data_IF_644819065612
#
_entry.id   IF_644819065612
#
_cell.length_a   1.000
_cell.length_b   1.000
_cell.length_c   1.000
_cell.angle_alpha   90.00
_cell.angle_beta   90.00
_cell.angle_gamma   90.00
#
_symmetry.space_group_name_H-M   'P 1'
#
loop_
_entity.id
_entity.type
_entity.pdbx_description
1 polymer ?
#
# COMPACT_ATOMS: atom_id res chain seq x y z
N UNK A 1 -6.60 4.45 -0.30
CA UNK A 1 -7.41 4.48 -1.60
C UNK A 1 -7.73 6.20 -1.98
N UNK A 2 -9.20 6.44 -0.71
CA UNK A 2 -9.52 7.50 -1.18
C UNK A 2 -8.85 8.99 -1.83
N UNK A 3 -7.87 9.09 -0.62
CA UNK A 3 -6.75 10.05 -1.11
C UNK A 3 -5.90 9.89 -2.43
N UNK A 4 -5.65 8.65 -2.61
CA UNK A 4 -4.79 8.48 -3.92
C UNK A 4 -5.29 9.20 -5.21
N UNK A 5 -7.17 8.93 -5.23
CA UNK A 5 -8.16 8.87 -6.10
C UNK A 5 -8.45 10.11 -6.22
N UNK A 6 -8.75 11.01 -4.87
CA UNK A 6 -8.39 12.47 -5.01
C UNK A 6 -7.50 13.25 -5.27
N UNK A 7 -6.09 12.14 -5.60
CA UNK A 7 -4.38 13.41 -5.71
C UNK A 7 -4.63 13.88 -4.81
N UNK A 8 -4.82 13.57 -3.81
CA UNK A 8 -3.96 14.02 -2.26
C UNK A 8 -2.96 13.04 -1.91
N UNK A 9 -1.92 12.97 -2.52
CA UNK A 9 -0.95 12.54 -1.98
C UNK A 9 0.23 12.56 -1.18
N UNK A 10 0.02 13.42 -0.49
CA UNK A 10 0.77 13.59 0.36
C UNK A 10 -0.35 13.59 1.78
N UNK A 11 -1.36 13.69 1.77
CA UNK A 11 -1.99 12.68 2.92
C UNK A 11 -1.88 11.46 2.93
N UNK A 12 -2.01 10.49 1.79
CA UNK A 12 -2.12 9.23 1.48
C UNK A 12 -0.17 8.64 2.19
N UNK A 13 0.48 9.48 1.84
CA UNK A 13 1.90 9.17 1.89
C UNK A 13 2.00 9.14 3.42
N UNK A 14 1.17 10.52 4.02
CA UNK A 14 1.47 10.67 5.70
C UNK A 14 0.29 9.43 6.71
N UNK A 15 -0.35 8.74 5.73
CA UNK A 15 -1.23 7.86 6.43
C UNK A 15 -0.39 5.95 6.17
N UNK A 16 1.13 6.43 5.78
CA UNK A 16 2.01 4.70 5.89
C UNK A 16 2.99 4.86 6.93
N UNK A 17 2.50 3.65 7.59
CA UNK A 17 4.28 3.25 8.46
C UNK A 17 4.83 2.23 8.45
N UNK A 18 6.35 2.68 8.32
CA UNK A 18 7.24 1.32 8.45
C UNK A 18 7.19 0.78 9.82
N UNK A 19 6.85 -0.74 9.36
CA UNK A 19 7.63 -1.97 10.40
C UNK A 19 9.06 -2.38 10.61
N UNK A 20 9.81 -2.26 11.73
CA UNK A 20 11.31 -3.00 11.61
C UNK A 20 10.89 -3.82 10.81
N UNK A 21 12.37 -4.36 10.10
CA UNK A 21 12.57 -5.95 9.30
C UNK A 21 13.13 -6.53 10.49
N UNK A 22 14.03 -6.29 11.54
CA UNK A 22 14.15 -7.20 12.64
C UNK A 22 13.84 -7.61 13.54
N UNK A 23 12.53 -6.63 13.76
CA UNK A 23 11.85 -7.01 14.70
C UNK A 23 10.45 -7.03 13.97
N UNK A 24 9.21 -7.84 13.57
CA UNK A 24 7.81 -7.83 13.24
C UNK A 24 7.06 -7.29 14.27
N UNK A 25 7.17 -7.07 15.43
CA UNK A 25 6.66 -6.72 17.19
C UNK A 25 6.56 -5.23 17.28
N UNK A 26 7.75 -4.39 16.68
CA UNK A 26 8.14 -3.31 16.70
C UNK A 26 7.13 -2.52 16.66
N UNK A 27 7.14 -1.40 16.84
CA UNK A 27 6.76 0.08 16.85
C UNK A 27 6.20 0.37 15.15
N UNK A 28 5.08 0.66 14.78
CA UNK A 28 5.44 0.83 13.37
C UNK A 28 5.94 2.87 13.73
N UNK A 29 6.47 3.26 12.77
CA UNK A 29 7.40 3.99 12.91
C UNK A 29 6.88 4.93 11.77
N UNK A 30 6.75 6.56 11.55
CA UNK A 30 6.40 6.96 10.34
C UNK A 30 7.71 7.15 9.61
N UNK A 31 7.10 7.24 8.55
CA UNK A 31 8.06 7.39 7.37
C UNK A 31 9.07 8.45 7.36
N UNK A 32 10.68 7.99 7.17
CA UNK A 32 11.59 9.20 6.75
C UNK A 32 10.89 9.88 5.40
N UNK A 33 11.90 11.10 5.27
CA UNK A 33 11.90 12.14 4.19
C UNK A 33 12.01 11.16 3.11
N UNK A 34 13.04 10.39 3.14
CA UNK A 34 13.90 9.66 1.53
C UNK A 34 12.31 8.67 1.11
N UNK A 35 12.14 8.01 2.37
CA UNK A 35 10.62 7.08 2.18
C UNK A 35 9.41 7.74 1.86
N UNK A 36 9.35 8.86 1.80
CA UNK A 36 7.90 9.83 1.90
C UNK A 36 8.28 10.02 0.14
N UNK A 37 9.31 10.91 0.01
CA UNK A 37 9.47 10.81 -1.15
C UNK A 37 8.91 10.03 -2.27
N UNK A 38 10.00 8.73 -2.00
CA UNK A 38 9.67 7.69 -2.85
C UNK A 38 8.46 7.07 -2.60
N UNK A 39 7.56 7.22 -1.76
CA UNK A 39 6.01 6.52 -1.79
C UNK A 39 5.68 7.29 -2.65
N UNK A 40 5.42 8.67 -2.77
CA UNK A 40 5.09 10.00 -2.99
C UNK A 40 4.82 9.57 -5.20
N UNK A 41 6.14 9.67 -5.39
CA UNK A 41 6.96 9.23 -6.58
C UNK A 41 6.14 8.02 -7.06
N UNK A 42 5.63 6.64 -6.12
CA UNK A 42 4.64 5.76 -6.69
C UNK A 42 3.37 5.98 -6.61
N UNK A 43 3.07 6.44 -6.04
CA UNK A 43 1.70 7.15 -6.11
C UNK A 43 1.16 7.66 -7.12
N UNK A 44 1.95 9.06 -7.73
CA UNK A 44 1.67 9.60 -8.73
C UNK A 44 1.84 8.85 -10.09
N UNK A 45 2.56 7.78 -9.48
CA UNK A 45 2.55 6.99 -11.33
C UNK A 45 1.63 5.90 -11.83
N UNK A 46 0.71 5.62 -10.79
CA UNK A 46 -0.46 4.99 -11.00
C UNK A 46 -1.90 5.79 -10.54
N UNK A 47 -2.29 6.41 -11.86
CA UNK A 47 -3.58 7.10 -11.57
C UNK A 47 -4.99 5.99 -11.68
N UNK A 48 -5.55 5.83 -9.87
CA UNK A 48 -6.28 5.34 -9.75
C UNK A 48 -7.66 6.00 -10.50
N UNK A 49 -8.57 5.02 -10.86
CA UNK A 49 -9.67 5.75 -11.50
C UNK A 49 -10.69 5.17 -10.24
N UNK A 50 -10.57 3.83 -9.82
CA UNK A 50 -11.59 3.46 -9.32
C UNK A 50 -10.94 2.31 -8.36
N UNK A 51 -11.55 2.28 -7.30
CA UNK A 51 -11.24 0.92 -6.16
C UNK A 51 -12.43 -0.09 -5.98
N UNK A 52 -11.81 -1.19 -4.94
CA UNK A 52 -13.15 -1.91 -4.48
C UNK A 52 -12.37 -2.72 -3.62
N UNK A 53 -12.51 -2.89 -2.16
CA UNK A 53 -12.35 -3.88 -1.41
C UNK A 53 -12.66 -5.17 -1.69
N UNK A 54 -12.01 -6.11 -2.31
CA UNK A 54 -12.48 -7.29 -2.59
C UNK A 54 -12.57 -8.60 -1.74
N UNK A 55 -11.53 -8.25 -0.77
CA UNK A 55 -11.39 -9.78 0.36
C UNK A 55 -10.73 -8.52 1.63
N UNK A 56 -10.61 -8.93 3.13
CA UNK A 56 -10.14 -9.14 4.09
C UNK A 56 -10.02 -10.26 4.98
N UNK A 57 -9.37 -9.97 5.16
CA UNK A 57 -8.53 -11.68 5.36
C UNK A 57 -7.90 -10.99 7.23
N UNK A 58 -8.31 -11.06 8.28
CA UNK A 58 -7.64 -10.80 9.98
C UNK A 58 -7.36 -12.25 10.78
N UNK A 59 -6.08 -12.33 10.35
CA UNK A 59 -5.63 -13.50 11.28
C UNK A 59 -5.35 -12.90 12.75
N UNK A 60 -4.04 -12.37 12.93
CA UNK A 60 -3.01 -12.11 14.04
C UNK A 60 -3.17 -10.69 13.86
N UNK A 61 -2.46 -9.79 15.07
CA UNK A 61 -2.06 -8.66 15.27
C UNK A 61 -1.35 -8.06 14.35
N UNK A 62 -0.56 -9.20 13.97
CA UNK A 62 0.68 -8.18 13.18
C UNK A 62 0.62 -9.36 11.62
N UNK A 63 -0.79 -10.23 11.23
CA UNK A 63 -1.02 -11.06 10.08
C UNK A 63 -2.22 -10.97 9.52
N UNK A 64 -2.10 -10.03 8.77
CA UNK A 64 -3.60 -9.52 8.08
C UNK A 64 -3.30 -9.12 6.81
N UNK A 65 -4.66 -9.28 6.03
CA UNK A 65 -4.22 -8.75 4.35
C UNK A 65 -5.63 -8.51 4.21
N UNK A 66 -5.54 -7.29 3.22
CA UNK A 66 -6.84 -6.51 2.64
C UNK A 66 -6.70 -7.09 0.73
N UNK A 67 -7.19 -6.94 0.20
CA UNK A 67 -7.19 -7.13 -1.03
C UNK A 67 -7.92 -6.18 -1.60
N UNK A 68 -7.58 -5.31 -2.74
CA UNK A 68 -8.11 -4.43 -3.22
C UNK A 68 -8.20 -4.61 -4.84
N UNK A 69 -8.94 -4.71 -5.62
CA UNK A 69 -9.14 -4.37 -6.98
C UNK A 69 -8.82 -2.90 -7.25
N UNK A 70 -8.01 -2.57 -8.72
CA UNK A 70 -7.99 -1.01 -8.51
C UNK A 70 -8.11 -0.77 -10.07
N UNK A 71 -9.33 -0.14 -10.25
CA UNK A 71 -8.92 0.09 -11.58
C UNK A 71 -8.49 1.33 -11.87
N UNK A 72 -7.46 1.02 -13.31
CA UNK A 72 -6.75 2.70 -13.62
C UNK A 72 -7.64 3.30 -14.71
N UNK A 73 -8.08 3.11 -15.52
CA UNK A 73 -8.93 3.82 -16.22
C UNK A 73 -10.22 3.12 -17.12
N UNK A 74 -10.81 3.48 -17.09
CA UNK A 74 -12.32 2.99 -17.05
C UNK A 74 -12.20 2.66 -18.67
N UNK A 75 -13.26 1.52 -18.90
CA UNK A 75 -13.67 1.13 -20.84
C UNK A 75 -14.97 1.90 -20.81
N UNK A 76 -14.66 2.00 -22.00
CA UNK A 76 -15.86 2.99 -23.05
C UNK A 76 -16.00 2.10 -24.23
N UNK A 77 -15.11 1.23 -24.66
CA UNK A 77 -15.63 0.06 -25.40
C UNK A 77 -15.82 -1.46 -24.78
N UNK A 78 -16.51 -2.14 -25.03
CA UNK A 78 -16.81 -3.59 -24.46
C UNK A 78 -15.45 -4.19 -25.57
N UNK A 79 -15.40 -3.96 -26.48
CA UNK A 79 -14.39 -4.30 -27.05
C UNK A 79 -12.70 -4.39 -26.88
N UNK A 80 -12.60 -3.97 -26.03
CA UNK A 80 -11.47 -2.57 -25.40
C UNK A 80 -10.65 -3.71 -24.39
N UNK A 81 -9.76 -4.71 -24.87
CA UNK A 81 -9.48 -5.99 -24.13
C UNK A 81 -8.26 -5.46 -23.06
N UNK A 82 -7.72 -4.18 -23.15
CA UNK A 82 -6.88 -4.10 -22.64
C UNK A 82 -6.73 -3.83 -21.16
N UNK A 83 -6.10 -4.40 -20.06
CA UNK A 83 -6.01 -4.65 -18.90
C UNK A 83 -5.99 -3.59 -17.85
N UNK A 84 -7.55 -2.88 -17.73
CA UNK A 84 -7.45 -1.42 -16.91
C UNK A 84 -7.82 -2.03 -15.41
N UNK A 85 -7.26 -2.89 -14.64
CA UNK A 85 -7.52 -3.32 -13.68
C UNK A 85 -6.35 -4.12 -12.90
N UNK A 86 -6.11 -3.45 -11.87
CA UNK A 86 -5.28 -4.33 -10.99
C UNK A 86 -5.14 -4.95 -9.32
N UNK A 87 -4.79 -5.90 -9.18
CA UNK A 87 -5.04 -5.93 -7.44
C UNK A 87 -3.94 -5.83 -6.59
N UNK A 88 -4.12 -4.79 -5.83
CA UNK A 88 -2.99 -4.36 -4.50
C UNK A 88 -3.83 -5.09 -3.59
N UNK A 89 -2.08 -5.43 -2.69
CA UNK A 89 -2.27 -6.19 -1.06
C UNK A 89 -2.11 -5.29 -0.33
N UNK A 90 -2.85 -5.06 1.08
CA UNK A 90 -2.36 -4.20 2.10
C UNK A 90 -2.42 -5.44 2.75
N UNK A 91 -1.65 -4.96 4.24
CA UNK A 91 -0.96 -5.85 5.08
C UNK A 91 -1.31 -4.69 6.53
N UNK A 92 -2.26 -4.56 6.78
CA UNK A 92 -2.78 -3.52 7.93
C UNK A 92 -2.25 -4.42 9.44
N UNK A 93 -1.73 -3.90 10.18
CA UNK A 93 -1.08 -4.26 11.33
C UNK A 93 -1.94 -3.68 12.57
N UNK A 94 -2.02 -4.16 13.50
CA UNK A 94 -3.30 -3.79 15.39
C UNK A 94 -1.98 -3.77 15.81
N UNK A 95 -1.46 -2.65 16.25
CA UNK A 95 -1.10 -2.11 17.27
C UNK A 95 -1.19 -1.58 18.05
N UNK A 96 -1.12 -1.76 19.42
CA UNK A 96 -2.06 -1.33 20.86
C UNK A 96 -3.12 -1.10 20.84
N UNK A 97 -4.34 -1.74 19.87
CA UNK A 97 -5.65 -1.18 19.12
C UNK A 97 -5.84 -0.31 18.46
N UNK A 98 -4.83 -0.28 17.75
CA UNK A 98 -4.81 0.71 16.62
C UNK A 98 -4.35 0.15 15.32
N UNK A 99 -5.04 0.55 14.05
CA UNK A 99 -4.47 0.02 12.71
C UNK A 99 -3.84 1.11 12.53
N UNK A 100 -2.83 0.41 11.92
CA UNK A 100 -1.49 1.19 11.08
C UNK A 100 -1.43 0.19 9.68
N UNK A 101 -1.79 1.18 8.46
CA UNK A 101 -0.93 0.80 7.18
C UNK A 101 0.35 0.86 7.04
N UNK A 102 1.12 -0.44 7.25
CA UNK A 102 2.37 -0.40 6.62
C UNK A 102 2.80 -0.59 5.80
N UNK A 103 4.12 0.03 4.99
CA UNK A 103 4.75 -0.85 3.65
C UNK A 103 6.05 -1.49 4.10
N UNK A 104 5.34 -2.63 3.40
CA UNK A 104 6.17 -4.00 3.51
C UNK A 104 6.42 -3.90 1.54
N UNK A 105 8.37 -4.07 2.03
CA UNK A 105 8.62 -4.40 0.48
C UNK A 105 8.38 -6.01 0.45
N UNK A 106 7.36 -6.11 -1.12
CA UNK A 106 6.84 -7.29 -1.76
C UNK A 106 8.22 -7.72 -2.91
N UNK A 107 9.06 -7.30 -2.67
CA UNK A 107 10.15 -7.72 -4.14
C UNK A 107 10.56 -9.21 -3.51
N UNK A 108 10.78 -9.10 -2.06
CA UNK A 108 11.76 -10.11 -1.42
C UNK A 108 11.09 -11.10 -0.26
N UNK A 109 9.58 -10.77 -0.39
CA UNK A 109 9.09 -11.23 1.04
C UNK A 109 9.67 -10.30 2.47
N UNK A 110 7.89 -10.22 2.88
CA UNK A 110 7.92 -8.92 3.79
C UNK A 110 9.91 -8.47 4.77
N UNK A 111 10.17 -7.59 3.91
CA UNK A 111 11.77 -6.61 4.48
C UNK A 111 11.47 -5.37 4.55
N UNK A 112 12.15 -4.26 5.09
CA UNK A 112 12.20 -3.32 5.02
C UNK A 112 13.31 -2.75 4.22
N UNK A 113 13.10 -1.61 4.27
CA UNK A 113 14.17 -0.66 2.89
C UNK A 113 15.40 -0.52 2.58
N UNK A 114 16.08 -1.78 3.62
CA UNK A 114 17.22 -1.57 3.52
C UNK A 114 17.86 -3.06 3.21
N UNK A 115 18.30 -3.39 1.81
CA UNK A 115 18.88 -4.15 1.20
C UNK A 115 18.69 -4.31 -0.22
N UNK A 116 19.58 -3.79 -1.06
CA UNK A 116 21.07 -3.42 -0.96
C UNK A 116 21.34 -2.40 -1.87
N UNK A 117 22.27 -1.82 -1.76
CA UNK A 117 23.41 -1.34 -2.99
C UNK A 117 24.22 -2.54 -3.14
N UNK A 118 24.20 -3.13 -4.68
CA UNK A 118 25.74 -3.20 -5.17
C UNK A 118 25.01 -3.55 -6.97
#
# INVERSE_FOLDING_TARGET
MTAVKEQRYADAAMMLHEMKADDPFAQPELLDNEQLKSVLQRLKAFPIYDYTISDCIFKEAFDNEVRCKVVLFPKTDKEDMRPNATTWYFKPVRYLGEWKLCFRSSAQGDRTFHSSAQ
#
